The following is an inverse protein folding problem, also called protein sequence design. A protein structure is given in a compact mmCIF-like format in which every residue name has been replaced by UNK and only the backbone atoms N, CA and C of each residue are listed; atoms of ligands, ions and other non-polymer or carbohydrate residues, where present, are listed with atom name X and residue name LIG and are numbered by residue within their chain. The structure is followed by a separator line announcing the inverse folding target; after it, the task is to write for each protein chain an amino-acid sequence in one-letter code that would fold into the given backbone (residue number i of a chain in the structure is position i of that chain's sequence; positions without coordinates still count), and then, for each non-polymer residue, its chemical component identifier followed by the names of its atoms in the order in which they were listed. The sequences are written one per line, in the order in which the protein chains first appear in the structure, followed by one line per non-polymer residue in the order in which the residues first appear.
data_IF_454927662753
#
_entry.id   IF_454927662753
#
_cell.length_a   1.000
_cell.length_b   1.000
_cell.length_c   1.000
_cell.angle_alpha   90.00
_cell.angle_beta   90.00
_cell.angle_gamma   90.00
#
_symmetry.space_group_name_H-M   'P 1'
#
loop_
_entity.id
_entity.type
_entity.pdbx_description
1 polymer ?
#
# COMPACT_ATOMS: atom_id res chain seq x y z
N UNK A 1 -59.46 28.41 0.82
CA UNK A 1 -58.61 28.63 2.51
C UNK A 1 -57.86 27.33 2.32
N UNK A 2 -58.39 26.14 2.06
CA UNK A 2 -57.45 24.86 2.00
C UNK A 2 -56.44 24.57 0.51
N UNK A 3 -57.49 24.95 -0.10
CA UNK A 3 -56.29 24.99 -1.77
C UNK A 3 -55.24 25.62 -1.51
N UNK A 4 -54.84 26.50 -1.24
CA UNK A 4 -53.79 27.56 -0.76
C UNK A 4 -52.73 26.55 0.12
N UNK A 5 -53.09 25.92 1.16
CA UNK A 5 -52.14 25.36 2.03
C UNK A 5 -51.60 23.84 1.76
N UNK A 6 -52.30 23.67 0.45
CA UNK A 6 -51.79 22.19 -0.69
C UNK A 6 -50.91 22.49 -1.07
N UNK A 7 -50.74 23.44 -1.82
CA UNK A 7 -50.04 24.13 -2.68
C UNK A 7 -48.85 24.60 -2.32
N UNK A 8 -48.78 25.24 -0.99
CA UNK A 8 -47.24 25.00 -0.37
C UNK A 8 -47.12 24.49 0.29
N UNK A 9 -47.94 22.69 0.68
CA UNK A 9 -47.43 21.83 1.05
C UNK A 9 -46.26 20.74 0.06
N UNK A 10 -46.98 21.38 -0.78
CA UNK A 10 -46.34 20.63 -2.36
C UNK A 10 -44.50 21.81 -2.46
N UNK A 11 -44.95 22.31 -2.66
CA UNK A 11 -43.83 23.40 -3.04
C UNK A 11 -42.75 23.19 -1.63
N UNK A 12 -43.05 23.18 -0.33
CA UNK A 12 -42.10 22.67 0.63
C UNK A 12 -41.88 21.86 0.61
N UNK A 13 -42.43 20.62 0.18
CA UNK A 13 -42.52 19.06 -0.33
C UNK A 13 -40.79 18.67 -1.32
N UNK A 14 -41.20 19.92 -2.14
CA UNK A 14 -40.26 20.11 -3.76
C UNK A 14 -38.88 21.17 -3.13
N UNK A 15 -39.00 21.72 -2.10
CA UNK A 15 -37.70 22.40 -1.62
C UNK A 15 -37.06 21.32 -0.64
N UNK A 16 -37.29 20.15 0.20
CA UNK A 16 -36.46 19.70 1.10
C UNK A 16 -36.36 18.28 0.36
N UNK A 17 -36.14 18.13 -0.92
CA UNK A 17 -35.54 17.42 -1.28
C UNK A 17 -34.22 17.64 -2.38
N UNK A 18 -33.74 18.20 -1.31
CA UNK A 18 -32.09 18.94 -1.72
C UNK A 18 -31.67 17.11 -2.03
N UNK A 19 -31.17 17.11 -3.11
CA UNK A 19 -30.31 15.74 -3.40
C UNK A 19 -29.37 15.54 -2.18
N UNK A 20 -29.10 15.09 -1.58
CA UNK A 20 -28.10 14.59 -1.17
C UNK A 20 -27.15 13.96 -1.64
N UNK A 21 -26.42 14.78 -2.31
CA UNK A 21 -25.60 13.91 -3.74
C UNK A 21 -24.37 12.70 -2.70
N UNK A 22 -25.62 11.68 -2.84
CA UNK A 22 -24.86 10.19 -2.36
C UNK A 22 -23.81 10.10 -2.55
N UNK A 23 -22.32 9.58 -1.46
CA UNK A 23 -21.34 9.12 -2.23
C UNK A 23 -21.84 7.98 -2.75
N UNK A 24 -21.01 8.02 -4.01
CA UNK A 24 -21.11 6.95 -5.04
C UNK A 24 -20.11 6.05 -4.49
N UNK A 25 -20.52 4.90 -4.36
CA UNK A 25 -19.49 3.44 -4.19
C UNK A 25 -19.63 2.83 -5.28
N UNK A 26 -17.94 1.74 -5.35
CA UNK A 26 -17.92 0.28 -5.78
C UNK A 26 -17.70 -0.55 -4.95
N UNK A 27 -17.66 -1.95 -5.29
CA UNK A 27 -17.62 -3.19 -4.60
C UNK A 27 -16.37 -3.61 -4.56
N UNK A 28 -15.34 -3.69 -4.36
CA UNK A 28 -13.92 -3.90 -4.41
C UNK A 28 -13.68 -5.29 -3.53
N UNK A 29 -12.49 -6.18 -3.44
CA UNK A 29 -12.03 -7.15 -3.12
C UNK A 29 -10.67 -6.97 -2.95
N UNK A 30 -9.82 -7.52 -2.13
CA UNK A 30 -8.62 -7.89 -1.80
C UNK A 30 -8.41 -9.26 -1.32
N UNK A 31 -7.34 -10.15 -1.70
CA UNK A 31 -7.20 -11.56 -1.06
C UNK A 31 -5.96 -11.00 -0.43
N UNK A 32 -5.86 -11.82 0.62
CA UNK A 32 -4.68 -12.47 1.71
C UNK A 32 -4.38 -13.84 1.46
N UNK A 33 -3.76 -13.71 0.43
CA UNK A 33 -3.23 -15.62 -0.06
C UNK A 33 -2.24 -16.46 0.74
N UNK A 34 -2.47 -17.30 0.99
CA UNK A 34 -1.50 -18.71 1.08
C UNK A 34 -1.49 -18.93 0.50
N UNK A 35 0.19 -18.76 -0.24
CA UNK A 35 0.84 -18.79 -1.27
C UNK A 35 1.40 -20.38 -1.55
N UNK A 36 1.53 -21.02 -2.29
CA UNK A 36 2.14 -22.43 -2.56
C UNK A 36 2.98 -22.37 -2.65
N UNK A 37 4.26 -22.68 -2.41
CA UNK A 37 5.56 -22.49 -2.29
C UNK A 37 6.17 -24.01 -2.69
N UNK A 38 7.08 -23.57 -3.30
CA UNK A 38 8.07 -24.63 -3.85
C UNK A 38 9.37 -25.20 -2.77
N UNK A 39 9.38 -26.27 -2.11
CA UNK A 39 10.58 -26.54 -1.41
C UNK A 39 11.43 -26.87 -1.73
N UNK A 40 12.44 -27.10 -3.26
CA UNK A 40 13.36 -27.46 -3.74
C UNK A 40 13.91 -26.49 -3.83
N UNK A 41 15.28 -26.64 -3.77
CA UNK A 41 16.05 -25.32 -3.87
C UNK A 41 16.62 -25.06 -5.44
N UNK A 42 16.59 -26.81 -6.36
CA UNK A 42 17.25 -26.62 -7.58
C UNK A 42 16.15 -26.69 -8.24
N UNK A 43 16.74 -25.31 -9.31
CA UNK A 43 15.97 -24.59 -10.39
C UNK A 43 14.99 -25.66 -11.18
N UNK A 44 13.57 -25.23 -11.02
CA UNK A 44 12.73 -26.30 -12.02
C UNK A 44 12.73 -26.52 -13.45
N UNK A 45 12.26 -26.97 -14.08
CA UNK A 45 11.81 -26.56 -15.38
C UNK A 45 10.54 -25.62 -15.64
N UNK A 46 10.57 -25.27 -17.00
CA UNK A 46 9.17 -24.52 -16.91
C UNK A 46 7.92 -25.34 -16.64
N UNK A 47 8.48 -25.97 -16.94
CA UNK A 47 6.77 -27.13 -16.60
C UNK A 47 6.33 -27.46 -15.44
N UNK A 48 7.49 -27.56 -14.76
CA UNK A 48 7.56 -28.01 -13.12
C UNK A 48 7.03 -26.66 -12.71
N UNK A 49 7.35 -25.11 -13.08
CA UNK A 49 7.19 -24.31 -12.72
C UNK A 49 5.42 -23.69 -12.92
N UNK A 50 5.24 -23.86 -14.34
CA UNK A 50 3.89 -23.63 -14.49
C UNK A 50 3.03 -24.18 -13.63
N UNK A 51 3.32 -25.62 -13.65
CA UNK A 51 2.62 -26.40 -12.32
C UNK A 51 2.14 -25.97 -10.70
N UNK A 52 3.30 -25.46 -10.53
CA UNK A 52 3.11 -24.90 -9.12
C UNK A 52 2.44 -23.49 -9.32
N UNK A 53 2.50 -22.69 -10.73
CA UNK A 53 1.91 -21.77 -10.70
C UNK A 53 0.08 -21.82 -10.77
N UNK A 54 0.16 -22.84 -11.62
CA UNK A 54 -1.52 -22.94 -11.74
C UNK A 54 -2.19 -23.33 -9.90
N UNK A 55 -1.07 -24.17 -9.27
CA UNK A 55 -2.28 -24.48 -8.46
C UNK A 55 -2.32 -22.73 -7.40
N UNK A 56 -1.52 -21.93 -7.53
CA UNK A 56 -1.70 -20.54 -7.17
C UNK A 56 -3.11 -20.31 -7.83
N UNK A 57 -3.02 -20.22 -9.02
CA UNK A 57 -4.34 -19.77 -9.80
C UNK A 57 -5.45 -20.51 -10.28
N UNK A 58 -5.29 -21.79 -9.25
CA UNK A 58 -6.72 -22.73 -9.33
C UNK A 58 -7.44 -21.70 -8.00
N UNK A 59 -6.53 -21.72 -7.17
CA UNK A 59 -6.62 -20.62 -5.88
C UNK A 59 -7.00 -19.36 -5.85
N UNK A 60 -6.76 -18.56 -6.98
CA UNK A 60 -7.42 -17.44 -7.39
C UNK A 60 -8.61 -17.36 -8.19
N UNK A 61 -9.06 -18.31 -9.04
CA UNK A 61 -10.22 -18.66 -9.63
C UNK A 61 -11.22 -19.11 -8.82
N UNK A 62 -11.00 -19.63 -7.99
CA UNK A 62 -11.93 -19.60 -6.96
C UNK A 62 -12.04 -18.32 -6.02
N UNK A 63 -11.51 -18.00 -5.99
CA UNK A 63 -11.49 -15.94 -4.92
C UNK A 63 -12.15 -15.13 -6.00
N UNK A 64 -11.90 -15.21 -7.32
CA UNK A 64 -12.68 -14.42 -8.41
C UNK A 64 -13.76 -15.15 -8.36
N UNK A 65 -14.47 -16.35 -8.04
CA UNK A 65 -15.53 -16.82 -8.30
C UNK A 65 -16.65 -16.27 -7.61
N UNK A 66 -15.87 -16.60 -5.74
CA UNK A 66 -16.48 -16.12 -5.04
C UNK A 66 -17.10 -14.22 -4.98
N UNK A 67 -15.58 -14.08 -5.48
CA UNK A 67 -16.18 -12.31 -5.38
C UNK A 67 -17.06 -12.14 -6.46
N UNK A 68 -17.25 -12.83 -7.56
CA UNK A 68 -18.53 -12.51 -8.55
C UNK A 68 -19.78 -12.79 -8.20
N UNK A 69 -20.05 -13.72 -7.05
CA UNK A 69 -21.58 -13.66 -6.64
C UNK A 69 -21.75 -12.44 -5.59
N UNK A 70 -20.74 -11.21 -5.34
CA UNK A 70 -21.04 -10.75 -4.35
C UNK A 70 -20.78 -9.12 -5.14
N UNK A 71 -21.04 -9.14 -6.70
CA UNK A 71 -21.20 -8.30 -7.30
C UNK A 71 -19.91 -7.60 -7.16
N UNK A 72 -18.61 -8.08 -7.12
CA UNK A 72 -17.49 -6.80 -7.40
C UNK A 72 -17.06 -6.95 -8.46
N UNK A 73 -16.40 -5.47 -8.51
CA UNK A 73 -15.90 -4.79 -9.52
C UNK A 73 -14.33 -4.81 -10.02
N UNK A 74 -13.32 -4.73 -8.89
CA UNK A 74 -12.10 -5.37 -8.97
C UNK A 74 -11.61 -5.81 -7.78
N UNK A 75 -10.79 -6.74 -8.29
CA UNK A 75 -10.23 -7.85 -7.20
C UNK A 75 -8.48 -7.55 -7.47
N UNK A 76 -7.63 -7.65 -6.23
CA UNK A 76 -6.39 -7.47 -5.90
C UNK A 76 -5.80 -8.91 -4.95
N UNK A 77 -4.96 -9.48 -5.96
CA UNK A 77 -3.72 -10.76 -5.51
C UNK A 77 -2.68 -9.77 -4.93
N UNK A 78 -1.99 -10.69 -4.41
CA UNK A 78 -0.74 -10.33 -3.69
C UNK A 78 0.57 -10.16 -4.16
N UNK A 79 1.75 -9.38 -3.81
CA UNK A 79 2.56 -9.85 -4.53
C UNK A 79 3.68 -11.13 -4.03
N UNK A 80 4.26 -11.16 -4.93
CA UNK A 80 4.69 -13.05 -5.62
C UNK A 80 3.50 -13.97 -5.19
N UNK A 81 2.50 -13.56 -5.27
CA UNK A 81 1.44 -14.72 -5.07
C UNK A 81 1.40 -15.72 -5.89
N UNK A 82 1.59 -15.82 -7.46
CA UNK A 82 1.43 -16.81 -7.97
C UNK A 82 3.39 -17.83 -8.00
N UNK A 83 4.28 -17.09 -7.38
CA UNK A 83 5.64 -18.52 -7.95
C UNK A 83 6.22 -17.82 -6.47
N UNK A 84 5.56 -17.31 -5.52
CA UNK A 84 6.76 -17.45 -4.58
C UNK A 84 7.47 -16.85 -3.94
N UNK A 85 8.75 -17.09 -3.32
CA UNK A 85 9.89 -16.36 -3.11
C UNK A 85 11.07 -17.46 -3.78
N UNK A 86 11.70 -17.23 -4.70
CA UNK A 86 12.63 -18.16 -5.58
C UNK A 86 13.75 -17.26 -4.68
N UNK A 87 15.43 -18.14 -4.50
CA UNK A 87 16.32 -17.00 -3.96
C UNK A 87 17.24 -16.25 -4.93
N UNK A 88 16.95 -17.19 -6.07
CA UNK A 88 18.32 -16.69 -7.03
C UNK A 88 17.47 -16.63 -8.64
N UNK A 89 18.24 -15.56 -9.22
CA UNK A 89 17.88 -15.26 -10.88
C UNK A 89 17.53 -16.88 -11.61
N UNK A 90 18.27 -17.57 -11.75
CA UNK A 90 18.45 -18.39 -12.26
C UNK A 90 16.84 -19.49 -11.56
N UNK A 91 17.22 -19.83 -10.44
CA UNK A 91 15.51 -20.32 -9.86
C UNK A 91 14.18 -20.00 -10.18
N UNK A 92 14.69 -18.33 -10.18
CA UNK A 92 13.00 -17.66 -10.49
C UNK A 92 12.70 -18.05 -12.78
N UNK A 93 13.62 -18.00 -13.00
CA UNK A 93 13.50 -18.01 -14.77
C UNK A 93 12.73 -18.97 -15.02
N UNK A 94 12.27 -19.89 -14.65
CA UNK A 94 11.10 -20.78 -15.31
C UNK A 94 9.43 -20.23 -14.88
N UNK A 95 10.00 -19.33 -13.94
CA UNK A 95 8.29 -18.56 -13.86
C UNK A 95 7.85 -17.51 -14.37
N UNK A 96 9.06 -16.58 -15.30
CA UNK A 96 8.80 -15.60 -16.00
C UNK A 96 8.46 -15.47 -16.94
N UNK A 97 7.20 -14.72 -17.34
CA UNK A 97 6.53 -14.32 -18.94
C UNK A 97 7.04 -13.05 -19.30
N UNK A 98 7.31 -12.71 -20.62
CA UNK A 98 7.23 -11.94 -21.55
C UNK A 98 6.16 -11.03 -21.56
N UNK A 99 5.71 -9.88 -20.54
CA UNK A 99 5.10 -9.14 -20.69
C UNK A 99 5.01 -7.57 -21.71
N UNK A 100 4.05 -8.15 -22.78
CA UNK A 100 4.01 -6.38 -23.77
C UNK A 100 3.67 -5.47 -22.91
N UNK A 101 4.08 -4.50 -23.74
CA UNK A 101 4.04 -2.66 -22.94
C UNK A 101 2.31 -2.53 -23.41
N UNK A 102 1.45 -2.13 -22.57
CA UNK A 102 -0.31 -1.79 -22.87
C UNK A 102 0.20 -0.56 -23.39
N UNK A 103 1.07 0.41 -23.39
CA UNK A 103 0.83 1.47 -24.13
C UNK A 103 1.11 1.49 -25.71
N UNK A 104 1.85 0.57 -25.76
CA UNK A 104 2.41 0.31 -27.35
C UNK A 104 1.47 -0.92 -28.28
N UNK A 105 0.75 -2.08 -27.27
CA UNK A 105 0.09 -2.52 -27.84
C UNK A 105 -1.16 -3.20 -27.20
N UNK A 106 -2.35 -3.10 -27.78
CA UNK A 106 -3.28 -3.60 -27.08
C UNK A 106 -3.58 -4.73 -27.49
N UNK A 107 -3.85 -5.91 -26.01
CA UNK A 107 -3.51 -7.39 -26.57
C UNK A 107 -5.05 -7.50 -25.40
N UNK A 108 -5.43 -8.78 -25.71
CA UNK A 108 -6.30 -9.97 -24.66
C UNK A 108 -6.06 -11.03 -24.86
N UNK A 109 -5.03 -11.60 -24.05
CA UNK A 109 -4.59 -12.75 -23.84
C UNK A 109 -5.25 -14.28 -24.05
N UNK A 110 -6.81 -14.23 -23.30
CA UNK A 110 -8.08 -14.84 -23.28
C UNK A 110 -8.09 -14.71 -25.10
N UNK A 111 -8.81 -13.92 -25.57
CA UNK A 111 -9.11 -13.95 -27.06
C UNK A 111 -7.36 -14.55 -27.72
N UNK A 112 -6.71 -14.00 -27.51
CA UNK A 112 -5.87 -13.90 -28.82
C UNK A 112 -4.58 -14.47 -28.00
N UNK A 113 -4.24 -15.75 -27.41
CA UNK A 113 -3.81 -16.22 -26.52
C UNK A 113 -2.15 -17.04 -27.28
N UNK A 114 -2.13 -17.24 -28.71
CA UNK A 114 -0.92 -17.39 -29.25
C UNK A 114 -0.39 -16.48 -29.98
N UNK A 115 -0.80 -15.07 -29.89
CA UNK A 115 0.13 -13.98 -30.31
C UNK A 115 1.50 -13.52 -29.93
N UNK A 116 1.57 -14.17 -28.35
CA UNK A 116 2.71 -13.86 -27.84
C UNK A 116 3.14 -15.78 -27.53
N UNK A 117 4.15 -16.04 -27.28
CA UNK A 117 4.60 -17.35 -26.50
C UNK A 117 5.21 -17.32 -25.25
N UNK A 118 5.26 -18.36 -24.50
CA UNK A 118 5.03 -18.49 -23.15
C UNK A 118 4.47 -17.54 -21.93
N UNK A 119 3.41 -17.50 -22.25
CA UNK A 119 2.35 -16.36 -22.32
C UNK A 119 0.93 -17.53 -20.97
N UNK A 120 1.33 -18.26 -20.36
CA UNK A 120 0.09 -19.35 -20.45
C UNK A 120 -0.24 -18.12 -18.74
N UNK A 121 0.37 -18.06 -17.88
CA UNK A 121 -0.28 -16.91 -16.54
C UNK A 121 -1.23 -15.80 -16.92
N UNK A 122 -0.95 -15.27 -17.70
CA UNK A 122 -1.09 -13.73 -18.21
C UNK A 122 -2.41 -14.20 -19.16
N UNK A 123 -2.47 -15.43 -19.92
CA UNK A 123 -3.71 -15.97 -20.23
C UNK A 123 -4.67 -16.51 -19.45
N UNK A 124 -4.47 -17.12 -18.25
CA UNK A 124 -5.71 -17.56 -17.18
C UNK A 124 -5.73 -16.44 -16.55
N UNK A 125 -4.89 -15.39 -16.15
CA UNK A 125 -5.72 -14.32 -15.64
C UNK A 125 -6.37 -13.08 -16.29
N UNK A 126 -6.05 -13.27 -17.51
CA UNK A 126 -7.09 -12.47 -18.35
C UNK A 126 -8.63 -12.98 -18.76
N UNK A 127 -8.48 -14.46 -18.79
CA UNK A 127 -9.90 -15.05 -19.09
C UNK A 127 -10.68 -15.22 -17.47
N UNK A 128 -9.78 -15.54 -16.22
CA UNK A 128 -10.48 -15.35 -15.19
C UNK A 128 -10.95 -13.42 -15.23
N UNK A 129 -10.27 -12.56 -15.72
CA UNK A 129 -11.05 -11.08 -15.69
C UNK A 129 -12.16 -11.14 -16.23
N UNK A 130 -12.34 -11.73 -17.85
CA UNK A 130 -13.43 -11.82 -18.50
C UNK A 130 -14.35 -12.64 -18.27
N UNK A 131 -14.23 -13.35 -18.06
CA UNK A 131 -15.52 -14.89 -17.90
C UNK A 131 -15.84 -14.01 -16.35
N UNK A 132 -15.33 -13.40 -15.90
CA UNK A 132 -16.12 -13.04 -13.88
C UNK A 132 -16.68 -11.29 -14.36
N UNK A 133 -16.45 -10.44 -15.81
CA UNK A 133 -16.38 -9.53 -15.81
C UNK A 133 -16.10 -8.09 -14.43
N UNK A 134 -15.01 -8.31 -14.13
CA UNK A 134 -14.13 -8.01 -13.35
C UNK A 134 -13.13 -7.83 -13.79
N UNK A 135 -12.62 -6.07 -13.12
CA UNK A 135 -11.17 -6.03 -12.96
C UNK A 135 -10.13 -6.94 -12.14
N UNK A 136 -9.04 -7.17 -12.89
CA UNK A 136 -8.42 -8.09 -11.73
C UNK A 136 -6.88 -7.40 -11.83
N UNK A 137 -6.16 -7.20 -10.78
CA UNK A 137 -4.86 -7.06 -10.72
C UNK A 137 -3.94 -8.58 -9.88
N UNK A 138 -3.27 -8.56 -10.79
CA UNK A 138 -1.92 -9.26 -10.03
C UNK A 138 -0.82 -9.34 -10.35
N UNK A 139 0.38 -9.92 -9.76
CA UNK A 139 1.85 -9.78 -9.07
C UNK A 139 2.39 -11.31 -10.10
N UNK A 140 3.29 -10.66 -10.90
CA UNK A 140 4.30 -11.54 -11.67
C UNK A 140 5.40 -11.38 -11.58
N UNK A 141 6.58 -12.14 -11.70
CA UNK A 141 8.04 -12.14 -12.58
C UNK A 141 7.69 -11.66 -14.25
N UNK A 142 8.64 -10.63 -14.52
CA UNK A 142 8.46 -10.28 -15.80
C UNK A 142 10.01 -10.68 -16.51
N UNK A 143 9.89 -10.97 -17.89
CA UNK A 143 11.48 -11.36 -18.25
C UNK A 143 11.15 -10.36 -19.69
N UNK A 144 12.34 -9.79 -20.01
CA UNK A 144 12.44 -8.86 -21.52
C UNK A 144 13.85 -9.12 -21.62
N UNK A 145 14.31 -9.68 -23.13
CA UNK A 145 15.36 -9.83 -23.36
C UNK A 145 15.92 -8.38 -23.97
N UNK A 146 17.31 -8.39 -23.21
CA UNK A 146 18.32 -7.19 -24.09
C UNK A 146 19.28 -8.11 -24.65
N UNK A 147 19.56 -7.16 -25.93
CA UNK A 147 20.94 -6.46 -26.15
C UNK A 147 22.13 -6.38 -25.18
N UNK A 148 23.72 -7.43 -26.48
CA UNK A 148 24.61 -7.07 -25.64
C UNK A 148 25.26 -5.60 -25.56
N UNK A 149 24.66 -4.72 -26.76
CA UNK A 149 24.52 -3.48 -26.77
C UNK A 149 24.32 -2.33 -25.64
N UNK A 150 22.88 -2.97 -24.91
CA UNK A 150 22.84 -1.84 -23.31
C UNK A 150 23.98 -2.48 -22.44
N UNK A 151 24.67 -1.52 -22.12
CA UNK A 151 25.69 -1.19 -21.01
C UNK A 151 24.92 -2.06 -19.54
N UNK A 152 23.70 -1.89 -19.95
CA UNK A 152 23.63 -2.28 -18.27
C UNK A 152 22.75 -3.70 -18.34
N UNK A 153 22.67 -4.52 -19.81
CA UNK A 153 22.05 -5.93 -19.43
C UNK A 153 22.50 -6.38 -19.07
N UNK A 154 22.12 -7.31 -18.07
CA UNK A 154 22.92 -8.55 -17.06
C UNK A 154 23.15 -9.63 -17.64
N UNK A 155 24.45 -10.14 -17.26
CA UNK A 155 25.34 -11.06 -18.06
C UNK A 155 24.41 -12.25 -18.50
N UNK A 156 23.35 -12.26 -17.79
CA UNK A 156 22.38 -14.02 -18.46
C UNK A 156 21.54 -13.10 -19.62
N UNK A 157 21.60 -12.06 -20.33
CA UNK A 157 21.16 -11.53 -21.57
C UNK A 157 19.70 -11.03 -21.53
N UNK A 158 19.08 -10.73 -19.63
CA UNK A 158 17.85 -10.37 -20.19
C UNK A 158 17.38 -9.58 -18.41
N UNK A 159 16.29 -8.82 -18.64
CA UNK A 159 16.05 -7.87 -17.62
C UNK A 159 14.76 -8.89 -16.73
N UNK A 160 15.20 -9.08 -15.49
CA UNK A 160 13.82 -9.82 -14.80
C UNK A 160 13.25 -8.60 -13.83
N UNK A 161 12.16 -8.57 -14.15
CA UNK A 161 10.96 -7.41 -13.17
C UNK A 161 9.99 -8.03 -12.23
N UNK A 162 10.40 -7.67 -11.06
CA UNK A 162 8.34 -7.58 -10.12
C UNK A 162 7.87 -6.91 -10.79
N UNK A 163 6.60 -7.71 -11.57
CA UNK A 163 5.59 -6.81 -12.25
C UNK A 163 3.98 -6.98 -11.76
N UNK A 164 3.38 -5.81 -11.74
CA UNK A 164 1.85 -5.30 -11.76
C UNK A 164 1.33 -5.88 -12.78
N UNK A 165 0.14 -6.41 -13.09
CA UNK A 165 -0.48 -6.27 -14.29
C UNK A 165 -1.78 -6.22 -14.09
N UNK A 166 -2.95 -5.21 -14.83
CA UNK A 166 -3.99 -5.24 -14.72
C UNK A 166 -4.56 -5.61 -15.85
N UNK A 167 -5.88 -6.62 -15.87
CA UNK A 167 -6.70 -6.28 -16.79
C UNK A 167 -7.82 -6.05 -16.66
N UNK A 168 -9.09 -5.43 -17.14
CA UNK A 168 -9.92 -4.69 -17.55
C UNK A 168 -10.93 -5.98 -17.84
N UNK A 169 -11.95 -5.62 -17.39
CA UNK A 169 -13.17 -6.41 -17.39
C UNK A 169 -13.84 -7.29 -18.40
N UNK A 170 -12.89 -6.94 -19.18
CA UNK A 170 -13.14 -7.60 -20.70
C UNK A 170 -11.94 -8.74 -20.94
N UNK A 171 -10.47 -8.63 -19.98
CA UNK A 171 -9.90 -9.54 -20.00
C UNK A 171 -8.61 -8.68 -20.60
N UNK A 172 -8.72 -7.73 -21.47
CA UNK A 172 -7.01 -6.83 -21.97
C UNK A 172 -6.77 -6.52 -20.94
N UNK A 173 -5.33 -6.58 -21.63
CA UNK A 173 -4.07 -6.40 -20.59
C UNK A 173 -3.96 -4.47 -20.68
N UNK A 174 -4.33 -4.04 -19.55
CA UNK A 174 -4.52 -2.07 -19.69
C UNK A 174 -3.63 -1.77 -18.92
N UNK A 175 -2.61 -2.39 -17.72
CA UNK A 175 -1.54 -1.79 -17.39
C UNK A 175 -0.41 -2.66 -16.93
N UNK A 176 0.80 -2.06 -16.91
CA UNK A 176 1.92 -2.95 -16.34
C UNK A 176 2.26 -2.10 -14.93
N UNK A 177 2.94 -2.68 -14.44
CA UNK A 177 4.19 -1.62 -13.62
C UNK A 177 4.99 -2.81 -13.12
N UNK A 178 6.05 -2.32 -13.21
CA UNK A 178 7.38 -2.81 -12.73
C UNK A 178 7.97 -2.23 -11.23
N UNK A 179 8.25 -2.45 -10.31
CA UNK A 179 8.88 -2.58 -9.21
C UNK A 179 9.68 -1.71 -8.99
N UNK A 180 9.16 -0.45 -8.21
CA UNK A 180 10.73 0.68 -8.31
C UNK A 180 11.94 0.78 -7.04
N UNK A 181 10.72 0.11 -5.98
CA UNK A 181 11.85 0.07 -5.02
C UNK A 181 11.83 -1.35 -4.42
N UNK A 182 13.06 -2.29 -5.13
CA UNK A 182 13.15 -3.73 -4.39
C UNK A 182 13.63 -3.55 -3.29
N UNK A 183 12.93 -4.23 -2.82
CA UNK A 183 13.54 -5.15 -1.21
C UNK A 183 15.10 -5.56 -1.15
N UNK A 184 15.62 -5.45 -0.29
CA UNK A 184 16.76 -6.11 0.01
C UNK A 184 17.36 -7.36 -0.59
N UNK A 185 16.27 -8.74 -0.28
CA UNK A 185 15.94 -9.98 -0.95
C UNK A 185 15.61 -9.97 -1.86
N UNK A 186 15.13 -9.04 -3.27
CA UNK A 186 14.53 -9.80 -4.17
C UNK A 186 16.02 -9.13 -5.21
N UNK A 187 17.05 -9.88 -4.97
CA UNK A 187 18.15 -9.73 -6.03
C UNK A 187 18.32 -10.82 -6.88
N UNK A 188 17.17 -11.15 -7.48
CA UNK A 188 16.87 -11.82 -8.48
C UNK A 188 16.18 -11.17 -9.64
N UNK A 189 15.26 -9.50 -9.42
CA UNK A 189 14.96 -8.82 -10.03
C UNK A 189 15.50 -8.03 -10.03
N UNK A 190 15.82 -6.94 -11.32
CA UNK A 190 16.23 -6.11 -11.55
C UNK A 190 15.61 -4.86 -11.32
N UNK A 191 16.08 -3.29 -11.24
CA UNK A 191 15.34 -2.16 -10.95
C UNK A 191 14.99 -1.56 -12.34
N UNK A 192 13.83 -1.14 -12.62
CA UNK A 192 13.70 -0.86 -13.76
C UNK A 192 14.36 0.38 -14.23
N UNK A 193 14.93 0.70 -15.52
CA UNK A 193 15.89 1.85 -16.11
C UNK A 193 15.33 3.51 -15.67
N UNK A 194 13.71 3.17 -16.31
CA UNK A 194 12.72 4.78 -16.29
C UNK A 194 11.82 4.38 -14.82
N UNK A 195 11.50 5.16 -14.23
CA UNK A 195 10.44 5.34 -13.02
C UNK A 195 9.24 5.66 -14.04
N UNK A 196 8.18 4.29 -13.36
CA UNK A 196 6.84 4.71 -14.47
C UNK A 196 5.85 4.62 -13.03
N UNK A 197 4.55 5.60 -13.83
CA UNK A 197 3.56 6.45 -13.19
C UNK A 197 2.82 5.95 -13.77
N UNK A 198 2.38 4.66 -13.08
CA UNK A 198 0.80 3.63 -13.66
C UNK A 198 -0.26 3.98 -13.21
N UNK A 199 -1.07 4.40 -14.28
CA UNK A 199 -2.43 5.30 -14.01
C UNK A 199 -3.51 4.20 -14.81
N UNK A 200 -4.70 3.49 -14.40
CA UNK A 200 -5.71 3.22 -15.46
C UNK A 200 -6.95 3.73 -14.94
N UNK A 201 -7.91 3.94 -16.22
CA UNK A 201 -8.98 4.46 -15.99
C UNK A 201 -9.99 3.13 -15.79
N UNK A 202 -10.87 3.65 -15.12
CA UNK A 202 -11.90 2.51 -14.93
C UNK A 202 -13.68 3.62 -14.89
N UNK A 203 -14.84 2.83 -15.61
CA UNK A 203 -15.68 3.26 -15.40
C UNK A 203 -16.93 3.14 -14.20
N UNK A 204 -16.23 2.80 -13.58
CA UNK A 204 -16.73 2.88 -12.03
C UNK A 204 -16.04 3.74 -10.75
N UNK A 205 -15.25 3.86 -10.77
CA UNK A 205 -13.98 4.86 -9.94
C UNK A 205 -12.98 5.65 -10.50
N UNK A 206 -13.18 5.97 -11.96
CA UNK A 206 -12.26 6.76 -12.09
C UNK A 206 -10.64 6.28 -12.30
N UNK A 207 -9.70 6.89 -11.78
CA UNK A 207 -8.44 6.92 -12.12
C UNK A 207 -7.69 5.99 -11.23
N UNK A 208 -7.14 5.05 -11.14
CA UNK A 208 -6.40 4.34 -9.98
C UNK A 208 -4.73 3.86 -10.42
N UNK A 209 -4.08 4.64 -9.33
CA UNK A 209 -2.52 4.09 -9.70
C UNK A 209 -2.60 2.85 -9.18
N UNK A 210 -1.14 2.62 -8.81
CA UNK A 210 -0.78 1.26 -9.24
C UNK A 210 1.23 1.50 -8.15
N UNK A 211 1.07 0.87 -7.23
CA UNK A 211 2.37 0.69 -6.73
C UNK A 211 2.64 -0.85 -5.65
N UNK A 212 3.66 -1.40 -5.56
CA UNK A 212 4.30 -2.44 -4.95
C UNK A 212 4.64 -2.49 -3.90
N UNK A 213 4.44 -3.08 -2.76
CA UNK A 213 5.01 -3.25 -1.35
C UNK A 213 5.80 -2.08 -0.45
N UNK A 214 7.57 -2.14 -0.83
CA UNK A 214 8.37 -1.42 -0.48
C UNK A 214 8.38 0.42 -1.13
N UNK A 215 8.08 0.22 -2.28
CA UNK A 215 7.50 1.39 -2.90
C UNK A 215 6.96 2.29 -2.05
N UNK A 216 5.83 1.97 -1.36
CA UNK A 216 5.27 2.95 -0.09
C UNK A 216 5.80 3.87 0.32
N UNK A 217 7.16 3.04 0.79
CA UNK A 217 8.50 3.93 1.88
C UNK A 217 8.91 5.28 1.31
N UNK A 218 8.76 5.56 -0.08
CA UNK A 218 9.30 6.43 -0.84
C UNK A 218 8.62 7.28 -1.71
N UNK A 219 9.03 8.52 -1.73
CA UNK A 219 8.10 9.59 -2.34
C UNK A 219 7.88 9.26 -3.59
N UNK A 220 8.78 8.32 -4.72
CA UNK A 220 8.50 7.44 -5.91
C UNK A 220 8.25 6.16 -5.77
N UNK A 221 7.39 5.84 -6.40
CA UNK A 221 6.64 6.85 -7.19
C UNK A 221 4.88 7.19 -6.34
N UNK A 222 4.88 6.16 -4.81
CA UNK A 222 4.12 6.29 -4.20
C UNK A 222 3.37 7.41 -4.12
N UNK A 223 4.03 8.51 -3.38
CA UNK A 223 3.70 9.96 -3.18
C UNK A 223 3.19 10.71 -4.32
N UNK A 224 3.93 10.74 -4.92
CA UNK A 224 3.86 11.35 -6.67
C UNK A 224 2.88 10.96 -7.26
N UNK A 225 2.54 9.56 -7.31
CA UNK A 225 1.28 9.35 -8.29
C UNK A 225 -0.26 9.99 -7.33
N UNK A 226 -0.06 10.70 -6.00
CA UNK A 226 -1.03 11.01 -5.03
C UNK A 226 -1.14 12.59 -5.27
N UNK A 227 -0.20 13.19 -4.75
CA UNK A 227 0.19 14.86 -4.83
C UNK A 227 0.23 15.10 -6.58
N UNK A 228 0.97 14.64 -7.47
CA UNK A 228 1.32 14.93 -8.60
C UNK A 228 0.16 14.78 -9.93
N UNK A 229 -0.08 13.53 -10.11
CA UNK A 229 -1.23 13.28 -10.65
C UNK A 229 -2.64 13.33 -9.90
N UNK A 230 -2.86 13.44 -8.41
CA UNK A 230 -4.28 13.88 -8.40
C UNK A 230 -5.21 12.04 -8.01
N UNK A 231 -4.33 11.45 -7.75
CA UNK A 231 -4.53 9.87 -7.96
C UNK A 231 -5.45 9.74 -6.02
N UNK A 232 -6.16 9.12 -6.51
CA UNK A 232 -7.27 8.75 -4.93
C UNK A 232 -7.48 7.56 -5.20
N UNK A 233 -7.37 6.67 -5.70
CA UNK A 233 -7.23 4.79 -5.76
C UNK A 233 -6.33 4.55 -5.48
N UNK A 234 -5.51 3.79 -4.93
CA UNK A 234 -4.63 2.98 -5.25
C UNK A 234 -4.92 1.35 -4.92
N UNK A 235 -3.89 1.23 -5.88
CA UNK A 235 -3.67 -0.60 -5.73
C UNK A 235 -2.26 -0.78 -5.03
N UNK A 236 -2.67 -2.35 -4.65
CA UNK A 236 -1.28 -2.14 -3.84
C UNK A 236 -0.93 -3.67 -3.35
N UNK A 237 -0.49 -4.60 -4.05
CA UNK A 237 0.01 -5.49 -4.03
C UNK A 237 1.22 -5.71 -3.05
N UNK A 238 1.31 -6.46 -2.47
CA UNK A 238 2.15 -6.71 -1.13
C UNK A 238 3.09 -7.83 -0.60
N UNK A 239 3.90 -8.40 -0.45
CA UNK A 239 4.70 -9.17 0.28
C UNK A 239 5.40 -8.72 1.58
N UNK A 240 4.46 -8.03 2.38
CA UNK A 240 5.09 -7.16 3.46
C UNK A 240 5.17 -8.00 4.46
N UNK A 241 6.23 -8.24 5.19
CA UNK A 241 6.79 -8.76 6.60
C UNK A 241 6.59 -7.65 7.64
N UNK A 242 5.62 -8.18 8.63
CA UNK A 242 5.24 -7.27 9.87
C UNK A 242 6.57 -7.11 10.68
N UNK A 243 7.01 -5.79 10.81
CA UNK A 243 7.99 -5.30 11.90
C UNK A 243 7.08 -4.16 13.16
N UNK A 244 6.92 -5.01 14.11
CA UNK A 244 6.67 -3.88 15.32
C UNK A 244 8.12 -2.97 15.73
N UNK A 245 7.33 -1.26 16.56
CA UNK A 245 6.01 -0.93 16.75
C UNK A 245 5.14 -0.44 15.67
N UNK A 246 6.02 0.14 14.79
CA UNK A 246 5.52 1.02 13.50
C UNK A 246 5.07 0.71 12.16
N UNK A 247 5.69 -0.80 12.02
CA UNK A 247 5.69 -0.99 10.22
C UNK A 247 5.01 -2.73 10.57
N UNK A 248 4.03 -2.84 11.21
CA UNK A 248 3.04 -3.90 10.87
C UNK A 248 1.90 -3.39 9.43
N UNK A 249 1.51 -4.28 8.63
CA UNK A 249 1.30 -3.73 7.29
C UNK A 249 -0.22 -3.30 7.69
N UNK A 250 -1.26 -3.33 8.46
CA UNK A 250 -2.45 -2.83 8.77
C UNK A 250 -2.47 -1.81 9.45
N UNK A 251 -1.40 -1.62 10.44
CA UNK A 251 -1.38 -0.45 11.11
C UNK A 251 -0.60 0.80 10.33
N UNK A 252 0.42 0.77 9.48
CA UNK A 252 0.61 1.33 8.04
C UNK A 252 0.69 1.21 7.51
N UNK A 253 -0.12 0.74 6.61
CA UNK A 253 -0.92 1.09 5.17
C UNK A 253 -2.24 2.00 5.86
N UNK A 254 -2.96 1.52 6.55
CA UNK A 254 -4.22 2.40 7.09
C UNK A 254 -3.73 4.12 7.28
N UNK A 255 -2.47 4.22 7.80
CA UNK A 255 -1.95 5.22 8.62
C UNK A 255 -1.30 6.35 6.89
N UNK A 256 -0.95 5.13 6.28
CA UNK A 256 -0.89 5.91 4.72
C UNK A 256 -2.05 6.31 3.78
N UNK A 257 -2.89 5.24 4.33
CA UNK A 257 -4.46 6.13 3.39
C UNK A 257 -4.97 7.30 4.12
N UNK A 258 -4.80 7.32 5.55
CA UNK A 258 -5.71 8.43 5.93
C UNK A 258 -4.98 9.62 5.94
N UNK A 259 -3.19 9.47 5.96
CA UNK A 259 -2.15 10.61 5.58
C UNK A 259 -2.19 11.68 4.52
N UNK A 260 -3.15 10.70 3.34
CA UNK A 260 -3.31 11.10 1.84
C UNK A 260 -4.58 11.10 2.05
N UNK A 261 -5.70 10.71 2.14
CA UNK A 261 -7.28 10.93 2.08
C UNK A 261 -7.46 10.68 0.73
N UNK A 262 -6.92 9.10 0.52
CA UNK A 262 -7.06 8.15 -0.11
C UNK A 262 -7.70 6.89 -0.04
N UNK A 263 -8.41 6.03 -0.98
CA UNK A 263 -8.46 4.74 -0.93
C UNK A 263 -7.21 3.82 -1.30
N UNK A 264 -7.14 3.23 -0.52
CA UNK A 264 -6.10 1.88 -0.47
C UNK A 264 -6.13 0.55 -0.83
N UNK A 265 -6.57 -0.41 -1.24
CA UNK A 265 -6.99 -1.52 -1.74
C UNK A 265 -5.58 -2.89 -1.34
N UNK A 266 -5.18 -3.25 -0.56
CA UNK A 266 -4.08 -3.88 -0.22
C UNK A 266 -4.31 -5.33 -0.13
N UNK A 267 -3.34 -6.23 -0.68
CA UNK A 267 -3.61 -7.42 -0.72
C UNK A 267 -2.24 -7.94 -0.33
N UNK A 268 -2.01 -8.66 0.94
CA UNK A 268 -1.08 -9.01 1.38
C UNK A 268 -0.73 -11.33 1.34
N UNK A 269 0.25 -11.53 1.66
CA UNK A 269 0.75 -12.69 1.53
C UNK A 269 0.33 -12.55 3.16
N UNK A 270 0.30 -14.32 3.44
CA UNK A 270 -0.45 -14.99 4.16
C UNK A 270 0.88 -16.13 4.83
N UNK A 271 1.76 -16.02 5.09
CA UNK A 271 2.71 -16.48 5.43
C UNK A 271 3.32 -16.25 6.83
N UNK A 272 2.09 -16.85 8.29
CA UNK A 272 2.78 -16.32 9.70
C UNK A 272 4.17 -16.43 9.82
N UNK A 273 5.12 -17.96 9.02
CA UNK A 273 6.59 -18.34 9.47
C UNK A 273 7.31 -17.34 8.94
N UNK A 274 6.42 -16.06 8.23
CA UNK A 274 7.54 -14.71 7.91
C UNK A 274 7.21 -13.54 8.44
N UNK A 275 6.27 -13.87 9.35
CA UNK A 275 5.54 -12.87 9.81
C UNK A 275 4.80 -11.79 8.82
N UNK A 276 4.23 -12.76 7.68
CA UNK A 276 3.64 -12.13 6.72
C UNK A 276 2.24 -12.57 6.88
N UNK A 277 1.06 -11.16 7.01
CA UNK A 277 -0.04 -11.36 7.30
C UNK A 277 -0.51 -9.56 7.50
N UNK A 278 -1.91 -9.55 7.17
CA UNK A 278 -2.50 -7.77 6.86
C UNK A 278 -3.01 -7.74 5.59
N UNK A 279 -3.86 -7.59 5.09
CA UNK A 279 -4.34 -7.11 3.78
C UNK A 279 -5.73 -6.46 4.05
N UNK A 280 -6.38 -5.32 3.56
CA UNK A 280 -7.17 -4.54 3.88
C UNK A 280 -7.55 -4.08 2.93
N UNK A 281 -8.96 -3.27 2.92
CA UNK A 281 -9.76 -1.68 2.56
C UNK A 281 -9.65 -0.54 2.78
N UNK A 282 -8.46 0.42 3.22
CA UNK A 282 -8.44 1.15 3.65
C UNK A 282 -8.85 2.52 2.61
N UNK A 283 -10.55 3.36 3.59
CA UNK A 283 -9.97 4.23 2.95
C UNK A 283 -10.08 5.41 3.99
N UNK A 284 -10.50 6.90 3.85
CA UNK A 284 -9.89 7.76 5.07
C UNK A 284 -10.73 7.25 6.27
N UNK A 285 -11.93 7.14 6.02
CA UNK A 285 -12.96 7.30 7.53
C UNK A 285 -13.29 5.73 7.78
N UNK A 286 -12.79 5.00 6.75
CA UNK A 286 -13.31 2.79 7.44
C UNK A 286 -12.34 2.16 7.10
N UNK A 287 -11.65 1.25 7.30
CA UNK A 287 -10.63 0.20 7.20
C UNK A 287 -10.88 -1.38 7.68
N UNK A 288 -12.27 -2.28 6.68
CA UNK A 288 -11.78 -3.58 6.61
C UNK A 288 -10.98 -4.03 6.52
N UNK A 289 -10.31 -4.71 7.49
CA UNK A 289 -8.64 -5.62 7.38
C UNK A 289 -8.98 -6.88 7.85
N UNK A 290 -7.53 -7.56 7.69
CA UNK A 290 -7.70 -9.04 8.13
C UNK A 290 -6.11 -9.06 8.46
N UNK A 291 -6.22 -9.66 9.86
CA UNK A 291 -4.62 -10.04 10.40
C UNK A 291 -4.62 -11.16 11.28
N UNK A 292 -4.15 -12.31 11.06
CA UNK A 292 -4.31 -13.47 11.73
C UNK A 292 -2.38 -13.87 11.66
N UNK A 293 -2.05 -14.06 12.83
CA UNK A 293 -0.44 -15.36 13.10
C UNK A 293 -1.23 -16.51 13.45
N UNK A 294 -2.54 -17.32 13.66
CA UNK A 294 -2.65 -18.45 14.18
C UNK A 294 -2.87 -19.54 13.46
N UNK A 295 -3.82 -19.08 12.34
CA UNK A 295 -4.07 -19.86 10.98
C UNK A 295 -3.38 -19.89 9.85
N UNK A 296 -3.20 -20.82 8.57
CA UNK A 296 -2.60 -20.56 7.84
C UNK A 296 -3.81 -20.12 6.30
N UNK A 297 -4.89 -19.94 6.75
CA UNK A 297 -5.87 -20.17 5.16
C UNK A 297 -5.59 -18.33 4.83
N UNK A 298 -5.66 -18.59 3.81
CA UNK A 298 -5.97 -17.44 3.11
C UNK A 298 -7.31 -16.62 3.41
N UNK A 299 -7.76 -15.37 3.19
CA UNK A 299 -8.89 -14.45 3.45
C UNK A 299 -9.50 -13.48 2.34
N UNK A 300 -10.64 -13.95 2.16
CA UNK A 300 -11.25 -12.83 0.68
C UNK A 300 -11.36 -11.70 2.00
N UNK A 301 -11.20 -10.31 1.46
CA UNK A 301 -12.23 -9.03 1.74
C UNK A 301 -13.12 -8.43 0.83
N UNK A 302 -14.00 -8.23 0.96
CA UNK A 302 -14.87 -7.65 0.27
C UNK A 302 -15.87 -6.42 1.10
N UNK A 303 -15.63 -5.18 0.12
CA UNK A 303 -16.25 -3.70 0.82
C UNK A 303 -17.02 -2.88 -0.29
N UNK A 304 -17.70 -2.20 0.18
CA UNK A 304 -18.07 -1.14 -0.74
C UNK A 304 -17.28 0.05 -0.60
N UNK A 305 -17.08 0.78 -1.05
CA UNK A 305 -15.64 1.95 -1.36
C UNK A 305 -16.22 2.82 -2.01
N UNK A 306 -16.07 3.96 -0.94
CA UNK A 306 -16.36 5.33 -1.43
C UNK A 306 -15.48 5.66 -2.42
N UNK A 307 -16.44 6.64 -3.68
CA UNK A 307 -15.48 6.89 -5.07
C UNK A 307 -15.15 8.72 -4.34
N UNK A 308 -13.81 8.31 -4.19
CA UNK A 308 -13.24 9.98 -3.69
C UNK A 308 -12.35 10.58 -4.92
N UNK A 309 -13.35 11.35 -5.54
CA UNK A 309 -13.06 12.61 -6.62
C UNK A 309 -12.18 13.59 -6.23
N UNK A 310 -11.61 13.98 -6.76
CA UNK A 310 -11.21 15.06 -6.58
C UNK A 310 -12.35 16.64 -6.69
N UNK A 311 -12.59 16.46 -5.69
CA UNK A 311 -13.67 17.83 -5.15
C UNK A 311 -12.54 19.06 -5.42
N UNK A 312 -12.90 19.83 -6.90
CA UNK A 312 -12.26 21.63 -7.01
C UNK A 312 -12.76 21.90 -5.47
N UNK A 313 -11.23 22.45 -4.99
CA UNK A 313 -11.50 23.25 -3.77
C UNK A 313 -12.29 24.46 -3.98
N UNK A 314 -13.50 24.28 -3.35
CA UNK A 314 -14.57 25.41 -3.36
C UNK A 314 -15.18 24.62 -1.54
N UNK A 315 -14.68 25.31 -1.40
CA UNK A 315 -15.42 26.00 0.70
C UNK A 315 -15.64 24.45 1.62
N UNK A 316 -14.41 24.79 1.95
CA UNK A 316 -13.98 24.27 3.32
C UNK A 316 -13.61 25.39 4.08
N UNK A 317 -14.46 26.54 4.19
CA UNK A 317 -14.04 27.98 5.09
C UNK A 317 -15.21 28.09 5.51
N UNK A 318 -16.49 27.86 5.76
CA UNK A 318 -17.22 28.10 6.05
C UNK A 318 -18.30 27.32 7.45
N UNK A 319 -17.73 26.43 8.17
CA UNK A 319 -18.26 25.87 8.64
C UNK A 319 -17.56 25.84 10.18
N UNK A 320 -17.14 26.34 10.24
CA UNK A 320 -15.97 26.68 11.82
C UNK A 320 -16.83 28.28 12.77
N UNK A 321 -17.95 28.79 12.12
CA UNK A 321 -18.55 29.68 12.58
C UNK A 321 -20.09 29.46 13.75
N UNK A 322 -20.19 28.22 13.60
CA UNK A 322 -21.41 28.31 14.82
C UNK A 322 -21.65 27.04 15.41
N UNK A 323 -20.47 26.72 15.66
CA UNK A 323 -20.20 25.38 16.70
C UNK A 323 -19.87 26.32 18.33
N UNK A 324 -19.66 27.69 18.42
CA UNK A 324 -19.19 28.13 19.30
C UNK A 324 -20.25 28.97 20.32
N UNK A 325 -21.64 28.97 19.98
CA UNK A 325 -22.77 29.38 20.83
C UNK A 325 -23.02 28.30 21.53
N UNK A 326 -23.20 27.00 21.50
CA UNK A 326 -24.17 26.19 22.52
C UNK A 326 -23.25 25.57 23.64
N UNK A 327 -21.88 26.17 24.02
CA UNK A 327 -21.08 25.35 25.13
C UNK A 327 -20.91 26.29 25.81
N UNK A 328 -21.90 27.41 26.04
CA UNK A 328 -21.31 28.25 27.73
C UNK A 328 -22.65 28.57 28.12
N UNK A 329 -23.52 27.35 28.68
CA UNK A 329 -24.72 27.42 29.54
C UNK A 329 -24.48 25.72 29.98
N UNK A 330 -23.65 25.83 30.86
CA UNK A 330 -23.49 24.52 32.02
C UNK A 330 -22.08 24.42 32.28
N UNK A 331 -21.52 25.51 33.85
CA UNK A 331 -20.90 25.61 34.19
C UNK A 331 -21.45 25.69 35.89
N UNK A 332 -21.55 24.84 36.38
CA UNK A 332 -22.00 24.43 37.78
C UNK A 332 -22.28 23.29 38.55
N UNK A 333 -21.19 23.32 39.30
CA UNK A 333 -20.69 22.21 39.88
C UNK A 333 -20.36 20.89 39.07
N UNK A 334 -19.04 20.40 39.65
CA UNK A 334 -18.25 19.98 40.41
C UNK A 334 -17.29 19.94 40.40
N UNK A 335 -16.29 20.51 41.54
CA UNK A 335 -14.48 20.89 41.94
C UNK A 335 -14.73 20.06 42.61
N UNK A 336 -13.78 18.96 42.75
CA UNK A 336 -12.32 18.23 43.39
C UNK A 336 -12.02 17.28 42.88
N UNK A 337 -12.85 16.37 42.38
CA UNK A 337 -11.78 15.26 41.15
C UNK A 337 -11.31 15.00 40.15
N UNK A 338 -11.50 16.25 39.48
CA UNK A 338 -11.40 16.40 38.10
C UNK A 338 -9.30 16.97 37.85
N UNK A 339 -8.72 17.08 38.95
CA UNK A 339 -7.62 17.36 38.70
C UNK A 339 -6.55 16.57 38.83
N UNK A 340 -7.19 15.33 39.34
CA UNK A 340 -5.92 14.42 39.89
C UNK A 340 -5.89 13.26 38.78
N UNK A 341 -7.58 13.13 37.75
CA UNK A 341 -7.78 11.93 36.69
C UNK A 341 -6.97 13.12 34.83
N UNK A 342 -7.04 14.23 35.45
CA UNK A 342 -6.63 15.00 34.50
C UNK A 342 -5.01 15.04 34.19
N UNK A 343 -4.38 15.07 35.66
CA UNK A 343 -2.55 14.85 35.86
C UNK A 343 -2.44 13.46 35.55
N UNK A 344 -3.13 12.98 35.81
CA UNK A 344 -2.82 10.99 35.40
C UNK A 344 -2.87 11.00 33.93
N UNK A 345 -3.80 11.70 33.20
CA UNK A 345 -3.47 11.02 31.93
C UNK A 345 -2.70 12.19 31.21
N UNK A 346 -2.35 13.19 31.75
CA UNK A 346 -1.48 13.82 30.62
C UNK A 346 -0.03 13.35 31.40
N UNK A 347 -0.25 12.52 32.48
CA UNK A 347 1.33 11.95 32.87
C UNK A 347 1.44 10.53 32.03
N UNK A 348 0.13 9.93 31.95
CA UNK A 348 0.42 9.11 31.33
C UNK A 348 0.71 9.28 29.35
N UNK A 349 0.35 10.20 29.12
CA UNK A 349 0.39 10.75 27.97
C UNK A 349 2.27 10.84 27.15
N UNK A 350 2.24 11.72 28.32
CA UNK A 350 3.65 12.18 28.67
C UNK A 350 4.55 10.91 28.67
N UNK A 351 4.38 9.75 29.71
CA UNK A 351 5.04 8.51 29.79
C UNK A 351 4.95 7.39 28.41
N UNK A 352 4.16 7.56 27.51
CA UNK A 352 4.10 7.06 26.74
C UNK A 352 5.11 7.89 25.18
N UNK A 353 4.71 8.62 25.47
CA UNK A 353 5.66 9.71 24.22
C UNK A 353 6.89 9.68 25.04
N UNK A 354 7.22 9.53 26.69
CA UNK A 354 8.78 9.15 26.72
C UNK A 354 9.45 7.66 26.08
N UNK A 355 8.27 6.77 26.16
CA UNK A 355 8.69 5.50 25.80
C UNK A 355 8.91 5.24 24.32
N UNK A 356 7.62 6.16 23.85
CA UNK A 356 7.91 5.86 22.06
C UNK A 356 9.15 7.03 22.02
N UNK A 357 9.72 7.73 22.34
CA UNK A 357 10.56 8.96 22.08
C UNK A 357 11.58 7.65 22.44
N UNK A 358 11.66 6.90 23.33
CA UNK A 358 12.93 6.42 24.10
C UNK A 358 13.42 5.08 23.25
N UNK A 359 11.91 4.51 22.18
CA UNK A 359 11.96 3.13 21.41
C UNK A 359 12.69 3.97 20.42
N UNK A 360 12.12 4.78 19.41
CA UNK A 360 13.02 5.34 18.46
C UNK A 360 14.18 5.95 18.86
N UNK A 361 14.74 6.44 19.57
CA UNK A 361 16.13 7.00 20.05
C UNK A 361 17.00 5.01 20.38
N UNK A 362 16.13 4.48 21.23
CA UNK A 362 16.90 2.87 20.85
C UNK A 362 16.71 2.06 19.55
N UNK A 363 16.37 2.62 18.62
CA UNK A 363 16.16 2.28 17.29
C UNK A 363 16.88 2.56 16.21
N UNK A 364 17.70 4.33 16.83
CA UNK A 364 18.26 4.69 15.98
C UNK A 364 20.31 4.49 16.82
N UNK A 365 19.95 3.77 17.85
CA UNK A 365 21.10 3.25 18.68
C UNK A 365 21.77 1.75 18.47
N UNK A 366 20.42 0.91 18.24
CA UNK A 366 20.69 -0.57 17.89
C UNK A 366 20.95 -0.78 16.38
N UNK A 367 20.82 -0.24 15.11
CA UNK A 367 20.66 -0.08 14.16
C UNK A 367 22.77 0.82 13.51
N UNK A 368 23.30 0.34 14.86
CA UNK A 368 24.63 0.84 14.16
C UNK A 368 25.29 -0.68 14.87
N UNK A 369 24.92 -1.84 13.82
CA UNK A 369 25.59 -3.15 13.72
C UNK A 369 26.74 -2.72 12.61
N UNK A 370 27.76 -2.86 12.09
CA UNK A 370 28.78 -2.63 11.08
C UNK A 370 28.71 -4.28 10.59
N UNK A 371 28.00 -4.43 9.65
CA UNK A 371 28.45 -5.40 8.45
C UNK A 371 28.74 -4.87 6.60
N UNK A 372 29.86 -4.38 6.40
CA UNK A 372 30.09 -4.19 5.47
C UNK A 372 29.21 -4.61 4.19
N UNK A 373 28.53 -3.47 3.70
CA UNK A 373 28.20 -4.22 2.12
C UNK A 373 27.62 -2.30 1.77
N UNK A 374 27.88 -1.80 0.16
CA UNK A 374 27.45 -0.38 0.07
C UNK A 374 25.86 -0.64 -0.09
N UNK A 375 24.87 -0.74 0.90
CA UNK A 375 23.38 -0.27 0.92
C UNK A 375 22.35 -0.29 1.84
N UNK A 376 23.21 0.49 2.99
CA UNK A 376 22.36 0.37 3.87
C UNK A 376 21.24 1.13 3.96
N UNK A 377 19.67 1.24 4.61
CA UNK A 377 18.48 1.98 4.52
C UNK A 377 18.88 2.99 4.39
N UNK A 378 18.93 4.02 3.61
CA UNK A 378 19.41 5.54 3.87
C UNK A 378 17.70 5.95 3.07
N UNK A 379 17.02 5.81 3.39
CA UNK A 379 15.57 6.34 3.19
C UNK A 379 15.54 7.42 3.27
N UNK A 380 15.82 7.56 5.00
CA UNK A 380 15.57 8.88 6.03
C UNK A 380 16.70 9.76 5.57
N UNK A 381 17.56 9.85 4.67
CA UNK A 381 18.49 10.99 4.27
C UNK A 381 18.07 11.74 3.20
N UNK A 382 17.22 11.31 2.34
CA UNK A 382 16.34 11.97 1.72
C UNK A 382 15.03 12.69 2.19
N UNK A 383 15.20 14.02 2.09
CA UNK A 383 14.28 14.99 2.57
C UNK A 383 13.00 14.28 2.49
N UNK A 384 12.41 14.28 1.35
CA UNK A 384 11.00 14.14 0.48
C UNK A 384 10.48 12.69 1.39
N UNK A 385 11.90 11.64 1.40
CA UNK A 385 11.30 10.45 2.54
C UNK A 385 11.07 10.70 3.91
N UNK A 386 11.85 11.41 4.44
CA UNK A 386 11.42 12.21 6.03
C UNK A 386 10.48 12.67 5.98
N UNK A 387 9.52 13.44 5.43
CA UNK A 387 8.66 14.18 5.38
C UNK A 387 7.51 13.33 4.96
N UNK A 388 7.82 12.41 3.68
CA UNK A 388 6.58 11.24 4.14
C UNK A 388 6.88 10.35 5.45
N UNK A 389 7.54 9.91 6.26
CA UNK A 389 7.91 9.24 7.55
C UNK A 389 6.79 10.11 8.86
N UNK A 390 7.40 11.12 8.55
CA UNK A 390 6.66 12.30 9.71
C UNK A 390 5.26 12.37 9.45
N UNK A 391 5.05 12.51 8.71
CA UNK A 391 3.16 12.84 8.04
C UNK A 391 2.51 11.25 8.36
N UNK A 392 2.79 10.42 7.76
CA UNK A 392 2.58 8.67 8.05
C UNK A 392 2.38 8.97 9.64
N UNK A 393 3.70 8.80 10.24
CA UNK A 393 3.47 9.32 11.60
C UNK A 393 2.30 9.99 12.66
N UNK A 394 2.41 11.17 11.75
CA UNK A 394 1.26 12.34 12.44
C UNK A 394 0.11 11.53 12.42
N UNK A 395 -0.35 10.94 11.72
CA UNK A 395 -2.08 10.05 10.98
C UNK A 395 -1.81 9.30 11.54
N UNK A 396 -0.84 8.39 12.18
CA UNK A 396 -1.01 6.79 13.11
C UNK A 396 -1.40 7.55 13.98
N UNK A 397 -0.87 8.25 15.19
CA UNK A 397 -1.07 8.82 15.87
C UNK A 397 -2.61 9.42 15.93
N UNK A 398 -2.89 10.28 15.11
CA UNK A 398 -3.87 11.18 15.22
C UNK A 398 -5.18 10.13 14.92
N UNK A 399 -5.18 9.44 14.02
CA UNK A 399 -6.00 7.70 14.32
C UNK A 399 -6.43 7.35 15.56
N UNK A 400 -5.52 7.33 16.76
CA UNK A 400 -5.35 7.07 17.86
C UNK A 400 -6.04 8.04 19.37
N UNK A 401 -6.59 9.00 18.59
CA UNK A 401 -6.67 10.06 19.19
C UNK A 401 -5.79 10.81 20.22
N UNK A 402 -4.12 10.68 19.33
CA UNK A 402 -3.30 11.38 20.03
C UNK A 402 -2.68 12.44 18.98
N UNK A 403 -2.56 13.68 19.35
CA UNK A 403 -2.46 14.88 18.28
C UNK A 403 -1.03 15.58 19.08
N UNK A 404 -0.43 14.89 18.00
CA UNK A 404 0.86 15.21 18.38
C UNK A 404 1.60 16.59 17.67
N UNK A 405 0.57 17.47 17.40
CA UNK A 405 1.14 19.02 17.13
C UNK A 405 1.99 19.27 16.17
N UNK A 406 2.30 18.24 15.04
CA UNK A 406 3.46 18.12 14.03
C UNK A 406 3.36 19.45 13.05
N UNK A 407 2.00 19.27 13.19
CA UNK A 407 1.63 20.19 12.17
C UNK A 407 1.79 21.71 11.37
N UNK A 408 3.23 22.28 12.39
CA UNK A 408 3.70 23.49 12.48
C UNK A 408 5.09 23.10 11.36
N UNK A 409 5.40 23.29 10.11
CA UNK A 409 7.25 23.50 9.75
C UNK A 409 7.69 24.58 10.25
N UNK A 410 8.04 25.54 10.96
CA UNK A 410 8.54 26.34 11.59
C UNK A 410 8.99 25.93 12.80
N UNK A 411 8.34 24.70 13.90
CA UNK A 411 9.44 24.16 14.73
C UNK A 411 10.68 23.85 14.87
N UNK A 412 10.43 22.95 13.71
CA UNK A 412 11.77 21.63 13.89
C UNK A 412 12.89 22.34 13.06
N UNK A 413 13.33 22.90 12.21
CA UNK A 413 14.44 23.88 12.15
C UNK A 413 15.01 24.70 13.14
N UNK A 414 14.60 25.08 13.97
CA UNK A 414 15.21 26.46 14.87
C UNK A 414 16.16 25.75 16.17
N UNK A 415 16.26 24.53 16.62
CA UNK A 415 16.54 24.51 17.65
C UNK A 415 17.02 22.61 18.36
N UNK A 416 16.78 21.48 16.65
CA UNK A 416 17.24 20.21 17.24
C UNK A 416 18.12 20.31 15.86
N UNK A 417 18.41 20.66 15.16
CA UNK A 417 18.76 20.29 13.58
C UNK A 417 20.22 20.27 14.11
N UNK A 418 20.83 21.85 15.10
CA UNK A 418 22.13 21.90 14.88
C UNK A 418 22.40 21.16 16.11
N UNK A 419 21.95 20.43 17.09
CA UNK A 419 22.50 19.71 18.20
C UNK A 419 22.68 18.31 17.74
N UNK A 420 21.75 17.91 16.96
CA UNK A 420 22.39 16.57 16.12
C UNK A 420 23.56 16.21 15.28
N UNK A 421 23.78 17.47 14.47
CA UNK A 421 24.97 17.14 14.00
C UNK A 421 26.30 17.03 15.16
N UNK A 422 26.24 18.42 16.25
CA UNK A 422 27.43 18.20 16.62
C UNK A 422 27.44 16.87 17.50
N UNK A 423 27.45 16.29 17.73
CA UNK A 423 27.07 14.92 18.92
C UNK A 423 27.66 13.73 17.79
N UNK A 424 27.43 13.94 17.20
CA UNK A 424 28.38 12.76 15.78
C UNK A 424 29.39 12.92 15.58
N UNK A 425 30.02 14.34 15.48
CA UNK A 425 31.27 14.64 15.56
C UNK A 425 32.65 14.10 16.62
N UNK A 426 31.57 14.46 17.60
CA UNK A 426 32.55 13.65 19.25
C UNK A 426 32.56 12.32 19.21
N UNK A 427 31.65 11.56 19.17
CA UNK A 427 31.93 9.85 19.03
C UNK A 427 32.67 9.35 18.18
N UNK A 428 33.48 10.19 17.52
CA UNK A 428 34.35 9.70 16.58
C UNK A 428 35.71 9.99 17.00
N UNK A 429 36.04 10.37 17.99
CA UNK A 429 37.30 10.29 18.84
C UNK A 429 37.93 9.31 19.65
N UNK A 430 37.04 8.52 19.67
CA UNK A 430 36.98 7.66 21.37
C UNK A 430 37.13 6.43 21.45
N UNK A 431 37.17 5.73 20.52
CA UNK A 431 36.88 3.99 20.15
C UNK A 431 38.06 3.44 19.71
N UNK A 432 39.30 3.50 19.54
CA UNK A 432 40.44 2.64 19.63
C UNK A 432 41.19 2.55 21.36
N UNK A 433 40.42 0.97 21.36
CA UNK A 433 40.97 -0.17 21.83
C UNK A 433 40.22 -0.80 22.89
N UNK A 434 39.87 -2.23 21.86
CA UNK A 434 40.31 -3.65 22.96
C UNK A 434 39.01 -4.05 22.43
N UNK A 435 38.90 -5.56 22.06
CA UNK A 435 38.81 -6.72 22.74
C UNK A 435 37.08 -7.08 22.57
N UNK A 436 37.45 -8.23 21.03
CA UNK A 436 37.02 -9.60 20.90
C UNK A 436 35.99 -9.98 21.96
N UNK A 437 34.72 -10.58 21.51
CA UNK A 437 34.52 -11.97 22.28
C UNK A 437 33.46 -12.42 20.66
N UNK A 438 33.46 -13.95 20.77
CA UNK A 438 32.31 -15.10 19.65
C UNK A 438 31.30 -15.07 20.51
N UNK A 439 30.08 -15.64 20.57
CA UNK A 439 29.84 -16.43 18.96
C UNK A 439 28.50 -16.38 18.37
#
# INVERSE_FOLDING_TARGET
MEAFCLRWLLLVWQCFVIPVWGLEFYKAAVYEHSTVLRQNLIPPTREEALELMQKNLDIYQEQVHEASKQGVKIIVFPENGIHGFPPTRATIYPYLEPIPDPDVVQWNPCLHPTEYSDTEVLYQLSCMARNSSMYLIANLGEREACEFSDPKCPSDGRYHFNTNVVFDAEGTLIAKYQKWKLFRTEIYYNKPKTLQHVIFDTPFAGKFGIFTCFDILFYEPAVSLIERYGIKQIIFPTAWMNKLPLLSAVQFHQAFAAAFGINLLVSNQHHPEYNMTGSGIYTPLDFPYYYNMKSREGKLLVADVPIITSINNHTLEQSDSQTSTFLQEQKGAVKQEQTDLFNLRDRMKNIQLLIICASIFLLVCVTAEPVITEGGWKSLDEQQNRDLFFRILQSYFTGRGMNLGLSRKEKLQGTYGSKIGSYADKSNNNLYNKDTFTV
#
